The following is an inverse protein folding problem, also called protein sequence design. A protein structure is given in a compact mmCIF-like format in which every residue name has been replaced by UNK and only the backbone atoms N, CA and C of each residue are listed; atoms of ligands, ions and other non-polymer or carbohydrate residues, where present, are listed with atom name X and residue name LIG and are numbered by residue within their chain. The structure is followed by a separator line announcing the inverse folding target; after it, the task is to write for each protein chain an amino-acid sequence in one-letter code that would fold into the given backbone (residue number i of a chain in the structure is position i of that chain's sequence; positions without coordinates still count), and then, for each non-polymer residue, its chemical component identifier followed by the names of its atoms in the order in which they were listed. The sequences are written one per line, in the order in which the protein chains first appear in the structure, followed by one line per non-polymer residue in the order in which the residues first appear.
data_IF_006396697909
#
_entry.id   IF_006396697909
#
_cell.length_a   1.000
_cell.length_b   1.000
_cell.length_c   1.000
_cell.angle_alpha   90.00
_cell.angle_beta   90.00
_cell.angle_gamma   90.00
#
_symmetry.space_group_name_H-M   'P 1'
#
loop_
_entity.id
_entity.type
_entity.pdbx_description
1 polymer ?
#
# COMPACT_ATOMS: atom_id res chain seq x y z
N UNK A 1 -5.15 -1.84 -20.13
CA UNK A 1 -3.86 -2.30 -19.73
C UNK A 1 -3.76 -3.48 -19.03
N UNK A 2 -2.39 -3.99 -20.01
CA UNK A 2 -1.92 -5.33 -19.94
C UNK A 2 -0.90 -5.34 -17.93
N UNK A 3 -0.64 -6.37 -17.58
CA UNK A 3 -0.02 -5.96 -16.59
C UNK A 3 1.19 -5.86 -16.81
N UNK A 4 1.97 -5.85 -17.62
CA UNK A 4 3.86 -5.39 -18.36
C UNK A 4 3.23 -4.05 -18.64
N UNK A 5 2.20 -3.34 -18.45
CA UNK A 5 2.07 -1.89 -19.03
C UNK A 5 2.32 -0.81 -17.76
N UNK A 6 1.88 -1.57 -16.24
CA UNK A 6 2.07 -0.80 -15.01
C UNK A 6 2.98 -0.06 -15.07
N UNK A 7 2.87 1.21 -14.75
CA UNK A 7 4.38 2.04 -14.49
C UNK A 7 4.48 2.28 -12.98
N UNK A 8 5.40 2.97 -12.57
CA UNK A 8 5.49 3.02 -10.91
C UNK A 8 4.62 4.16 -10.89
N UNK A 9 3.39 4.55 -9.79
CA UNK A 9 2.74 5.84 -9.85
C UNK A 9 1.43 4.91 -9.10
N UNK A 10 0.11 5.82 -8.71
CA UNK A 10 -0.66 5.42 -8.41
C UNK A 10 -2.01 5.49 -8.70
N UNK A 11 -2.58 4.54 -8.62
CA UNK A 11 -3.78 4.08 -9.62
C UNK A 11 -5.12 3.94 -8.84
N UNK A 12 -6.18 4.31 -9.41
CA UNK A 12 -7.82 4.01 -8.50
C UNK A 12 -8.49 2.82 -9.26
N UNK A 13 -9.09 1.99 -8.65
CA UNK A 13 -9.59 1.32 -9.29
C UNK A 13 -9.05 -0.30 -10.42
N UNK A 14 -7.72 -0.51 -9.42
CA UNK A 14 -6.60 -1.25 -10.06
C UNK A 14 -7.09 -2.99 -10.37
N UNK A 15 -7.53 -3.16 -11.37
CA UNK A 15 -7.98 -4.51 -11.56
C UNK A 15 -6.61 -5.93 -11.51
N UNK A 16 -6.76 -6.45 -10.55
CA UNK A 16 -5.52 -7.22 -10.03
C UNK A 16 -5.48 -8.61 -11.21
N UNK A 17 -4.25 -8.46 -11.73
CA UNK A 17 -3.63 -9.28 -12.79
C UNK A 17 -3.59 -11.07 -12.25
N UNK A 18 -3.86 -11.93 -13.09
CA UNK A 18 -3.29 -13.44 -12.20
C UNK A 18 -2.05 -14.17 -12.38
N UNK A 19 -1.18 -13.06 -12.90
CA UNK A 19 0.36 -13.41 -13.29
C UNK A 19 0.88 -12.79 -12.11
N UNK A 20 0.03 -11.82 -11.00
CA UNK A 20 0.43 -10.83 -9.91
C UNK A 20 0.97 -12.42 -8.81
N UNK A 21 1.61 -12.42 -7.55
CA UNK A 21 1.65 -13.22 -6.55
C UNK A 21 1.27 -12.64 -5.72
N UNK A 22 0.39 -13.36 -4.62
CA UNK A 22 0.06 -12.49 -3.80
C UNK A 22 1.01 -12.98 -2.16
N UNK A 23 1.78 -11.64 -1.69
CA UNK A 23 2.57 -11.73 -0.57
C UNK A 23 1.79 -11.43 0.55
N UNK A 24 0.56 -10.64 0.83
CA UNK A 24 0.14 -10.09 2.06
C UNK A 24 -1.29 -9.55 1.63
N UNK A 25 -2.51 -10.46 2.66
CA UNK A 25 -3.36 -9.93 2.92
C UNK A 25 -4.27 -10.37 4.08
N UNK A 26 -4.42 -9.09 4.76
CA UNK A 26 -4.97 -9.16 6.05
C UNK A 26 -6.53 -8.02 6.13
N UNK A 27 -7.06 -8.51 7.06
CA UNK A 27 -7.69 -7.34 7.63
C UNK A 27 -7.64 -5.84 7.69
N UNK A 28 -8.16 -4.66 7.40
CA UNK A 28 -7.81 -3.28 8.05
C UNK A 28 -7.79 -3.93 9.92
N UNK A 29 -8.14 -3.99 10.08
CA UNK A 29 -8.52 -4.41 11.50
C UNK A 29 -7.12 -5.72 12.29
N UNK A 30 -6.17 -5.72 11.30
CA UNK A 30 -5.15 -6.27 11.86
C UNK A 30 -3.85 -5.52 12.03
N UNK A 31 -3.77 -5.85 13.55
CA UNK A 31 -2.42 -5.16 13.91
C UNK A 31 -0.93 -5.44 12.54
N UNK A 32 -0.43 -5.03 12.03
CA UNK A 32 0.22 -5.40 11.34
C UNK A 32 1.96 -5.10 11.59
N UNK A 33 3.09 -5.58 11.55
CA UNK A 33 4.23 -5.49 12.06
C UNK A 33 5.45 -5.20 10.51
N UNK A 34 6.13 -4.25 11.10
CA UNK A 34 7.14 -4.15 10.14
C UNK A 34 7.62 -5.56 9.54
N UNK A 35 8.13 -6.67 10.26
CA UNK A 35 8.45 -7.75 10.27
C UNK A 35 7.51 -8.53 9.32
N UNK A 36 5.80 -8.69 9.14
CA UNK A 36 5.39 -9.15 8.32
C UNK A 36 5.71 -8.32 7.16
N UNK A 37 5.69 -6.90 7.01
CA UNK A 37 6.07 -6.77 5.73
C UNK A 37 7.01 -6.41 4.87
N UNK A 38 8.76 -6.80 5.98
CA UNK A 38 9.83 -7.53 5.40
C UNK A 38 9.77 -9.05 4.89
N UNK A 39 8.88 -9.88 5.90
CA UNK A 39 8.78 -11.11 5.30
C UNK A 39 8.19 -11.22 3.68
N UNK A 40 7.18 -9.96 3.78
CA UNK A 40 6.79 -10.32 2.20
C UNK A 40 7.41 -9.93 1.10
N UNK A 41 8.80 -8.54 1.52
CA UNK A 41 9.44 -8.64 0.44
C UNK A 41 10.54 -9.17 0.34
N UNK A 42 10.95 -10.33 1.21
CA UNK A 42 11.22 -11.39 1.05
C UNK A 42 11.23 -13.01 0.28
N UNK A 43 10.15 -12.58 -0.08
CA UNK A 43 9.39 -13.43 -0.90
C UNK A 43 8.81 -13.31 -2.10
N UNK A 44 9.06 -11.32 -2.56
CA UNK A 44 9.02 -11.55 -3.52
C UNK A 44 10.32 -11.29 -4.60
N UNK A 45 9.95 -11.86 -5.83
CA UNK A 45 11.39 -12.46 -6.77
C UNK A 45 11.63 -11.35 -7.27
N UNK A 46 10.55 -10.11 -7.92
CA UNK A 46 10.51 -8.92 -8.49
C UNK A 46 11.06 -7.65 -7.57
N UNK A 47 11.92 -6.52 -8.51
CA UNK A 47 11.90 -5.68 -7.84
C UNK A 47 10.59 -4.48 -7.63
N UNK A 48 9.79 -4.61 -8.07
CA UNK A 48 8.49 -4.47 -8.20
C UNK A 48 7.00 -4.95 -7.22
N UNK A 49 6.45 -4.29 -6.42
CA UNK A 49 5.08 -4.48 -5.67
C UNK A 49 4.08 -3.37 -5.84
N UNK A 50 2.79 -4.53 -6.11
CA UNK A 50 1.77 -3.01 -6.20
C UNK A 50 1.28 -3.55 -4.41
N UNK A 51 1.13 -2.65 -3.45
CA UNK A 51 0.38 -2.28 -2.29
C UNK A 51 -0.70 -1.59 -2.62
N UNK A 52 -1.85 -2.02 -1.72
CA UNK A 52 -3.00 -1.49 -2.04
C UNK A 52 -4.19 -1.85 -1.36
N UNK A 53 -5.30 -2.00 -1.34
CA UNK A 53 -6.39 -2.12 -0.86
C UNK A 53 -7.71 -2.06 -1.50
N UNK A 54 -8.54 -2.97 -0.44
CA UNK A 54 -9.43 -3.00 -0.99
C UNK A 54 -10.74 -3.69 -0.68
N UNK A 55 -12.14 -2.89 -0.42
CA UNK A 55 -12.74 -3.60 -0.11
C UNK A 55 -13.45 -4.67 0.63
N UNK A 56 -13.47 -5.65 -0.08
CA UNK A 56 -13.62 -7.04 0.34
C UNK A 56 -12.27 -8.07 -0.20
N UNK A 57 -12.13 -9.21 0.47
CA UNK A 57 -11.05 -10.32 -0.05
C UNK A 57 -11.46 -10.96 -1.09
N UNK A 58 -12.31 -10.53 -1.84
CA UNK A 58 -12.95 -11.25 -3.13
C UNK A 58 -12.91 -10.57 -3.96
N UNK A 59 -12.58 -9.05 -3.97
CA UNK A 59 -12.66 -8.62 -5.18
C UNK A 59 -11.10 -8.45 -5.97
N UNK A 60 -11.84 -7.72 -7.15
CA UNK A 60 -11.01 -8.31 -7.66
C UNK A 60 -9.90 -6.54 -8.60
N UNK A 61 -10.80 -5.75 -7.72
CA UNK A 61 -10.39 -4.44 -7.99
C UNK A 61 -9.50 -4.10 -6.57
N UNK A 62 -8.18 -3.57 -6.77
CA UNK A 62 -7.62 -2.44 -5.48
C UNK A 62 -8.39 -1.22 -5.36
N UNK A 63 -9.33 -0.33 -4.55
CA UNK A 63 -9.91 0.56 -4.74
C UNK A 63 -8.76 1.76 -4.99
N UNK A 64 -7.35 1.54 -4.36
CA UNK A 64 -6.51 2.69 -4.12
C UNK A 64 -4.82 1.74 -4.18
N UNK A 65 -4.43 1.86 -5.03
CA UNK A 65 -3.39 1.00 -5.22
C UNK A 65 -1.87 2.07 -5.83
N UNK A 66 -0.65 1.86 -5.18
CA UNK A 66 0.39 2.30 -5.79
C UNK A 66 1.60 1.06 -6.19
N UNK A 67 2.02 0.84 -7.25
CA UNK A 67 3.18 0.39 -8.22
C UNK A 67 4.47 0.84 -7.57
N UNK A 68 5.27 0.37 -6.47
CA UNK A 68 6.56 1.03 -6.41
C UNK A 68 7.78 -0.27 -6.15
N UNK A 69 9.02 0.22 -6.04
CA UNK A 69 10.13 -0.77 -6.06
C UNK A 69 9.96 -1.73 -4.90
N UNK A 70 10.07 -2.99 -4.56
CA UNK A 70 10.19 -4.15 -3.20
C UNK A 70 10.98 -3.36 -1.86
N UNK A 71 11.42 -2.47 -2.17
CA UNK A 71 12.30 -1.71 -1.63
C UNK A 71 11.55 -1.02 -0.34
N UNK A 72 10.31 -0.49 -0.74
CA UNK A 72 9.27 -0.03 -0.02
C UNK A 72 8.76 -0.49 1.02
N UNK A 73 9.11 -1.70 1.04
CA UNK A 73 8.61 -2.63 2.58
C UNK A 73 9.75 -2.83 3.69
N UNK A 74 10.93 -2.69 3.01
CA UNK A 74 11.90 -1.97 3.77
C UNK A 74 12.19 -0.43 4.39
N UNK A 75 12.00 0.78 3.93
CA UNK A 75 12.01 2.03 4.23
C UNK A 75 11.94 2.48 6.00
N UNK A 76 12.78 3.08 6.48
CA UNK A 76 12.70 3.70 7.66
C UNK A 76 12.46 4.98 7.53
N UNK A 77 11.57 5.31 7.47
CA UNK A 77 11.62 6.96 6.95
C UNK A 77 10.09 7.59 7.39
N UNK A 78 9.82 8.80 8.10
CA UNK A 78 8.98 9.05 8.93
C UNK A 78 7.69 9.56 7.85
N UNK A 79 6.35 9.64 7.73
CA UNK A 79 5.68 10.15 7.31
C UNK A 79 4.90 11.11 6.80
N UNK A 80 6.06 12.02 7.48
CA UNK A 80 6.36 13.75 7.44
C UNK A 80 7.52 13.98 6.83
N UNK A 81 8.60 12.92 6.19
CA UNK A 81 9.28 13.26 5.74
C UNK A 81 9.70 11.88 4.80
N UNK A 82 8.80 11.65 3.71
CA UNK A 82 8.70 10.43 3.21
C UNK A 82 9.29 10.17 1.90
N UNK A 83 9.63 9.39 1.57
CA UNK A 83 10.68 9.24 0.43
C UNK A 83 9.96 9.36 -0.92
N UNK A 84 10.35 10.13 -2.02
CA UNK A 84 9.85 10.05 -3.30
C UNK A 84 10.40 8.94 -3.89
N UNK A 85 9.41 8.42 -4.66
CA UNK A 85 9.83 7.06 -5.74
C UNK A 85 8.87 7.61 -6.86
N UNK A 86 9.32 8.19 -8.31
CA UNK A 86 8.41 8.03 -9.38
C UNK A 86 7.07 9.16 -9.29
N UNK A 87 7.27 10.03 -8.71
CA UNK A 87 6.05 11.01 -7.81
C UNK A 87 5.06 9.87 -7.21
N UNK A 88 5.70 9.24 -6.15
CA UNK A 88 4.63 8.58 -4.84
C UNK A 88 5.93 9.05 -3.78
N UNK A 89 5.55 9.45 -2.68
CA UNK A 89 5.86 9.36 -1.52
C UNK A 89 5.49 8.05 -0.29
N UNK A 90 6.15 7.50 -0.54
CA UNK A 90 6.36 6.26 0.62
C UNK A 90 7.29 6.60 1.70
N UNK A 91 5.93 5.95 2.64
CA UNK A 91 6.97 6.00 4.31
C UNK A 91 6.59 4.79 4.33
N UNK A 92 7.21 4.34 5.78
CA UNK A 92 7.68 3.06 6.41
C UNK A 92 8.18 3.76 7.97
N UNK A 93 7.04 4.11 8.80
CA UNK A 93 8.08 4.55 10.24
C UNK A 93 7.30 3.05 11.13
N UNK A 94 8.97 2.54 11.82
CA UNK A 94 8.63 1.36 12.90
C UNK A 94 8.06 2.19 14.17
N UNK A 95 7.26 1.25 14.63
CA UNK A 95 6.02 1.94 15.67
C UNK A 95 5.33 2.77 15.24
N UNK A 96 4.95 3.32 14.10
CA UNK A 96 3.71 4.17 13.84
C UNK A 96 3.12 3.87 12.59
N UNK A 97 3.53 3.64 11.50
CA UNK A 97 2.74 3.94 10.14
C UNK A 97 3.63 3.17 8.93
N UNK A 98 2.50 2.84 7.97
CA UNK A 98 3.09 2.44 6.52
C UNK A 98 2.00 2.79 5.06
N UNK A 99 2.41 3.44 4.62
CA UNK A 99 1.39 3.81 3.12
C UNK A 99 2.25 4.49 2.42
N UNK A 100 1.47 5.26 1.60
CA UNK A 100 1.63 6.40 0.33
C UNK A 100 0.99 7.34 0.05
N UNK A 101 1.41 8.21 -0.39
CA UNK A 101 0.33 9.22 -1.13
C UNK A 101 1.02 9.91 -2.45
N UNK A 102 0.58 11.26 -3.43
CA UNK A 102 0.97 11.61 -4.57
C UNK A 102 2.01 12.92 -3.86
N UNK A 103 2.93 13.40 -4.74
CA UNK A 103 4.05 14.46 -4.45
C UNK A 103 3.44 15.75 -4.55
N UNK A 104 2.31 15.86 -5.16
CA UNK A 104 1.30 17.10 -4.93
C UNK A 104 0.40 16.78 -4.11
N UNK A 105 0.14 16.90 -3.00
CA UNK A 105 -0.48 17.63 -1.88
C UNK A 105 -0.36 19.26 -1.98
N UNK A 106 -1.12 19.77 -2.22
CA UNK A 106 -1.34 21.16 -1.49
C UNK A 106 -1.55 20.98 -0.12
N UNK A 107 -0.60 21.98 0.88
CA UNK A 107 -1.01 21.37 2.27
C UNK A 107 -2.39 22.53 2.50
N UNK A 108 -2.71 23.02 1.41
CA UNK A 108 -3.94 23.67 2.12
C UNK A 108 -5.31 22.60 1.93
N UNK A 109 -5.33 21.95 0.87
CA UNK A 109 -5.76 20.66 0.47
C UNK A 109 -5.75 19.50 1.67
N UNK A 110 -6.78 19.82 2.96
CA UNK A 110 -6.62 18.83 3.36
C UNK A 110 -6.93 16.87 2.98
N UNK A 111 -6.24 16.01 3.70
CA UNK A 111 -5.60 14.95 3.08
C UNK A 111 -6.84 14.10 2.56
N UNK A 112 -7.55 14.43 1.92
CA UNK A 112 -8.85 14.25 1.08
C UNK A 112 -8.18 13.06 -0.46
N UNK A 113 -7.39 13.42 -0.65
CA UNK A 113 -6.71 12.91 -2.00
C UNK A 113 -7.36 11.42 -2.00
N UNK A 114 -8.28 11.28 -2.89
CA UNK A 114 -8.55 9.72 -3.54
C UNK A 114 -7.36 8.31 -3.52
N UNK A 115 -6.16 9.19 -3.46
CA UNK A 115 -4.47 8.27 -3.88
C UNK A 115 -3.75 7.96 -2.75
N UNK A 116 -4.73 8.33 -1.36
CA UNK A 116 -4.32 8.12 -0.16
C UNK A 116 -4.07 6.67 0.39
N UNK A 117 -2.83 6.36 1.23
CA UNK A 117 -3.02 4.76 1.56
C UNK A 117 -2.49 4.73 3.03
N UNK A 118 -2.94 4.18 4.01
CA UNK A 118 -1.71 4.26 5.45
C UNK A 118 -2.23 3.51 6.39
N UNK A 119 -1.32 2.54 6.51
CA UNK A 119 -1.70 1.41 7.88
C UNK A 119 -0.97 1.94 8.89
N UNK A 120 -1.34 1.69 10.35
CA UNK A 120 -0.14 1.72 11.38
C UNK A 120 0.44 -0.04 11.42
N UNK A 121 1.60 0.13 12.01
CA UNK A 121 2.73 -0.89 12.20
C UNK A 121 3.06 -0.77 13.34
N UNK A 122 3.49 -2.32 13.95
CA UNK A 122 4.20 -2.79 14.90
C UNK A 122 3.62 -1.69 16.29
N UNK A 123 2.23 -1.27 16.00
CA UNK A 123 1.18 -1.14 17.53
C UNK A 123 0.13 -1.30 17.48
N UNK A 124 -1.04 -1.60 18.33
CA UNK A 124 -1.90 -2.25 18.28
C UNK A 124 -2.94 -2.09 17.80
N UNK A 125 -2.98 -1.67 16.83
CA UNK A 125 -3.85 -0.79 15.77
C UNK A 125 -3.85 -1.25 14.95
N UNK A 126 -5.06 -0.97 13.79
CA UNK A 126 -5.68 -1.46 12.60
C UNK A 126 -5.01 -0.22 11.19
N UNK A 127 -5.76 -0.35 10.19
CA UNK A 127 -4.68 0.22 9.04
C UNK A 127 -6.03 1.84 9.04
N UNK A 128 -5.25 2.87 8.78
CA UNK A 128 -6.09 4.15 8.83
C UNK A 128 -7.07 4.40 8.01
N UNK A 129 -6.77 4.60 6.61
CA UNK A 129 -7.06 4.61 5.36
C UNK A 129 -6.89 3.86 3.94
N UNK A 130 -8.18 3.90 3.25
CA UNK A 130 -7.73 3.60 1.94
C UNK A 130 -8.38 4.63 0.87
N UNK A 131 -8.16 5.45 0.37
CA UNK A 131 -8.62 6.53 -0.68
C UNK A 131 -9.49 7.24 0.31
N UNK A 132 -10.73 7.56 -0.15
CA UNK A 132 -11.73 7.56 0.58
C UNK A 132 -12.23 7.32 2.10
N UNK A 133 -11.67 6.03 1.80
CA UNK A 133 -12.21 5.46 3.36
C UNK A 133 -11.42 5.29 4.32
N UNK A 134 -11.82 6.40 5.30
CA UNK A 134 -10.98 6.39 6.56
C UNK A 134 -11.89 5.68 7.70
N UNK A 135 -11.01 5.98 9.14
CA UNK A 135 -10.94 5.32 10.00
C UNK A 135 -11.62 3.55 9.79
N UNK A 136 -10.51 2.93 8.93
CA UNK A 136 -10.72 1.53 8.69
C UNK A 136 -9.73 0.51 10.41
N UNK A 137 -9.55 1.36 10.81
CA UNK A 137 -8.76 0.43 11.94
C UNK A 137 -9.35 -0.75 12.82
N UNK A 138 -10.56 -0.56 12.97
CA UNK A 138 -11.34 -1.71 13.47
C UNK A 138 -11.92 -2.69 12.04
N UNK A 139 -11.79 -2.33 10.85
CA UNK A 139 -12.85 -2.89 9.66
C UNK A 139 -12.43 -3.91 9.47
N UNK A 140 -13.03 -5.05 9.18
CA UNK A 140 -12.83 -6.91 9.40
C UNK A 140 -13.29 -6.87 7.66
N UNK A 141 -13.62 -6.02 7.19
CA UNK A 141 -14.00 -6.08 5.06
C UNK A 141 -12.76 -5.50 5.01
N UNK A 142 -12.74 -4.66 4.60
CA UNK A 142 -11.25 -3.72 4.31
C UNK A 142 -9.84 -4.69 4.02
N UNK A 143 -9.33 -4.48 3.29
CA UNK A 143 -7.99 -5.71 3.30
C UNK A 143 -6.74 -4.86 3.03
N UNK A 144 -5.76 -4.69 3.70
CA UNK A 144 -4.45 -4.41 3.14
C UNK A 144 -3.99 -5.39 2.51
N UNK A 145 -3.13 -4.93 0.70
CA UNK A 145 -2.54 -5.78 0.37
C UNK A 145 -1.81 -5.50 -0.73
N UNK A 146 -0.82 -6.59 -0.32
CA UNK A 146 0.65 -6.33 -1.50
C UNK A 146 1.11 -7.79 -2.42
N UNK A 147 1.07 -7.35 -3.83
CA UNK A 147 1.34 -8.54 -4.69
C UNK A 147 2.83 -7.98 -5.33
N UNK A 148 3.61 -9.42 -5.38
CA UNK A 148 4.73 -9.39 -6.59
C UNK A 148 4.38 -9.24 -7.49
N UNK A 149 4.77 -8.60 -8.61
CA UNK A 149 4.72 -8.58 -9.70
C UNK A 149 5.57 -9.38 -10.81
N UNK A 150 5.43 -9.53 -11.82
CA UNK A 150 6.28 -10.32 -12.15
C UNK A 150 7.74 -9.89 -12.93
N UNK A 151 8.81 -10.52 -13.86
CA UNK A 151 9.69 -9.74 -13.69
C UNK A 151 9.39 -10.01 -15.28
N UNK A 152 9.96 -9.28 -16.22
CA UNK A 152 9.78 -9.27 -17.33
C UNK A 152 11.33 -9.21 -18.23
#
# INVERSE_FOLDING_TARGET
MGPSELFMGIYENLTIYNDWTLLYNKPYNHSTTSTELKAAADQCYSDRVVVGAMENENSTILNVAAVGPTRVLYLNVSAETPEEIENVLWYLESGRTFGFRPTDNDPNESPRSELFLGWYVDVNYGGWRAGKATNLYQNSKWRKIIYCMPTF
#
